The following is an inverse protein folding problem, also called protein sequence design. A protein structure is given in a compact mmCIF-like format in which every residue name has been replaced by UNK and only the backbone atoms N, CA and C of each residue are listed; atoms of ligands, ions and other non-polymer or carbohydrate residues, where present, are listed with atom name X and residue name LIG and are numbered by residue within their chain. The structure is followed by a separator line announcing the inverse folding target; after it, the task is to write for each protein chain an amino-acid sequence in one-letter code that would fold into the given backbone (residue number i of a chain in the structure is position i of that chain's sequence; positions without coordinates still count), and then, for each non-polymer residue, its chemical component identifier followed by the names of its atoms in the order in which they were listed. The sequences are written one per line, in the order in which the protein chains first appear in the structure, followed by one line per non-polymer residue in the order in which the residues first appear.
data_IF_288454146598
#
_entry.id   IF_288454146598
#
_cell.length_a   1.000
_cell.length_b   1.000
_cell.length_c   1.000
_cell.angle_alpha   90.00
_cell.angle_beta   90.00
_cell.angle_gamma   90.00
#
_symmetry.space_group_name_H-M   'P 1'
#
loop_
_entity.id
_entity.type
_entity.pdbx_description
1 polymer ?
#
# COMPACT_ATOMS: atom_id res chain seq x y z
N UNK A 1 -13.54 0.91 24.53
CA UNK A 1 -13.67 1.06 23.37
C UNK A 1 -13.67 -0.05 22.41
N UNK A 2 -14.39 -0.36 21.66
CA UNK A 2 -14.02 -1.52 20.65
C UNK A 2 -12.80 -1.48 19.03
N UNK A 3 -11.45 -1.95 20.29
CA UNK A 3 -10.05 -1.72 19.81
C UNK A 3 -10.01 -3.11 18.57
N UNK A 4 -9.41 -2.40 17.12
CA UNK A 4 -9.33 -3.89 16.48
C UNK A 4 -7.76 -3.79 16.94
N UNK A 5 -7.58 -5.09 16.79
CA UNK A 5 -5.78 -5.60 16.40
C UNK A 5 -5.82 -5.02 14.95
N UNK A 6 -4.61 -4.33 15.03
CA UNK A 6 -4.14 -4.12 13.64
C UNK A 6 -2.69 -4.42 13.84
N UNK A 7 -2.31 -5.54 12.67
CA UNK A 7 -0.75 -5.57 12.39
C UNK A 7 -0.78 -5.00 11.48
N UNK A 8 0.78 -4.51 11.04
CA UNK A 8 1.13 -3.33 10.12
C UNK A 8 3.03 -4.50 9.71
N UNK A 9 3.36 -4.71 8.72
CA UNK A 9 4.32 -5.61 8.17
C UNK A 9 5.13 -4.49 7.01
N UNK A 10 6.12 -4.17 7.11
CA UNK A 10 6.93 -3.62 5.75
C UNK A 10 6.48 -4.50 4.38
N UNK A 11 6.60 -3.99 3.57
CA UNK A 11 6.16 -4.74 2.09
C UNK A 11 4.50 -4.82 2.14
N UNK A 12 3.71 -4.78 3.38
CA UNK A 12 2.31 -5.00 2.99
C UNK A 12 1.44 -3.88 2.18
N UNK A 13 0.43 -3.92 1.70
CA UNK A 13 -0.13 -2.48 0.87
C UNK A 13 -1.67 -2.39 2.08
N UNK A 14 -1.46 -1.31 2.39
CA UNK A 14 -2.51 -0.80 3.42
C UNK A 14 -3.48 0.49 2.28
N UNK A 15 -4.89 0.08 3.15
CA UNK A 15 -6.00 1.71 2.70
C UNK A 15 -5.51 2.50 3.60
N UNK A 16 -5.16 3.68 2.72
CA UNK A 16 -5.16 4.96 3.50
C UNK A 16 -6.13 5.89 3.57
N UNK A 17 -6.58 6.74 4.47
CA UNK A 17 -7.26 7.98 4.14
C UNK A 17 -6.49 9.34 4.03
N UNK A 18 -6.28 10.04 2.91
CA UNK A 18 -5.94 10.88 2.59
C UNK A 18 -6.64 12.25 3.46
N UNK A 19 -5.33 12.84 4.77
CA UNK A 19 -5.64 14.12 5.18
C UNK A 19 -6.43 15.33 4.42
N UNK A 20 -5.89 15.39 3.17
CA UNK A 20 -6.38 16.69 2.28
C UNK A 20 -7.52 16.38 1.60
N UNK A 21 -8.42 15.32 1.15
CA UNK A 21 -9.38 15.25 0.78
C UNK A 21 -10.62 13.94 1.38
N UNK A 22 -9.94 13.48 2.26
CA UNK A 22 -10.63 11.94 2.89
C UNK A 22 -10.85 11.30 1.74
N UNK A 23 -10.24 11.15 0.90
CA UNK A 23 -10.21 10.19 -0.35
C UNK A 23 -9.71 8.64 0.24
N UNK A 24 -10.07 7.31 0.39
CA UNK A 24 -9.21 6.34 0.14
C UNK A 24 -8.30 6.01 -0.57
N UNK A 25 -7.13 5.57 -0.02
CA UNK A 25 -5.98 5.64 -1.40
C UNK A 25 -4.90 4.03 -0.92
N UNK A 26 -4.22 3.74 -1.78
CA UNK A 26 -3.48 2.82 -1.54
C UNK A 26 -2.24 2.79 -1.25
N UNK A 27 -1.34 2.08 -0.24
CA UNK A 27 0.44 2.36 -0.59
C UNK A 27 0.90 1.07 0.09
N UNK A 28 2.18 0.55 -0.16
CA UNK A 28 2.90 -0.23 0.04
C UNK A 28 3.59 0.28 1.36
N UNK A 29 3.49 0.03 2.53
CA UNK A 29 4.49 0.42 3.54
C UNK A 29 6.14 -0.49 3.45
N UNK A 30 7.05 0.92 3.55
CA UNK A 30 8.29 0.69 3.36
C UNK A 30 9.09 1.20 4.64
N UNK A 31 8.58 1.23 5.63
CA UNK A 31 9.10 1.89 6.48
C UNK A 31 8.16 2.19 7.71
N UNK A 32 8.55 1.87 9.28
CA UNK A 32 7.86 2.37 10.38
C UNK A 32 8.56 2.86 11.44
N UNK A 33 8.69 3.91 11.42
CA UNK A 33 9.61 5.08 12.27
C UNK A 33 8.81 5.35 13.40
N UNK A 34 9.54 4.77 14.57
CA UNK A 34 9.08 5.46 15.76
C UNK A 34 10.23 6.83 16.20
N UNK A 35 9.67 7.82 16.65
CA UNK A 35 10.27 9.25 17.09
C UNK A 35 9.76 9.61 18.46
N UNK A 36 10.62 9.58 19.26
CA UNK A 36 9.89 9.89 20.76
C UNK A 36 10.46 11.74 20.80
N UNK A 37 9.16 12.41 20.96
CA UNK A 37 9.38 14.08 21.72
C UNK A 37 9.93 14.19 22.74
N UNK A 38 9.89 15.50 22.53
CA UNK A 38 10.99 16.49 24.21
C UNK A 38 9.48 15.86 25.40
N UNK A 39 8.39 15.67 24.75
CA UNK A 39 7.80 15.18 25.92
C UNK A 39 7.74 13.83 26.51
N UNK A 40 8.73 13.33 25.92
CA UNK A 40 8.73 11.50 26.26
C UNK A 40 7.50 10.74 25.81
N UNK A 41 7.04 11.73 25.23
CA UNK A 41 5.64 10.53 24.16
C UNK A 41 6.70 9.82 22.29
N UNK A 42 5.97 8.88 21.98
CA UNK A 42 6.40 8.15 21.25
C UNK A 42 5.61 8.30 20.52
N UNK A 43 6.12 9.18 18.83
CA UNK A 43 5.11 8.88 17.96
C UNK A 43 5.55 8.10 16.74
N UNK A 44 4.34 7.41 16.12
CA UNK A 44 4.75 6.42 15.23
C UNK A 44 4.14 7.17 13.60
N UNK A 45 5.38 7.12 12.75
CA UNK A 45 5.35 7.06 11.08
C UNK A 45 5.47 5.72 10.87
N UNK A 46 4.73 6.13 9.27
CA UNK A 46 4.88 5.20 8.29
C UNK A 46 5.07 5.95 6.97
N UNK A 47 6.47 5.03 6.19
CA UNK A 47 6.83 5.31 5.29
C UNK A 47 6.14 4.71 3.79
N UNK A 48 5.55 5.60 3.06
CA UNK A 48 4.54 4.45 2.04
C UNK A 48 5.12 4.86 0.58
N UNK A 49 4.97 3.96 0.14
CA UNK A 49 4.70 4.36 -1.71
C UNK A 49 3.46 4.09 -2.16
N UNK A 50 3.06 5.16 -2.71
CA UNK A 50 1.91 5.49 -3.22
C UNK A 50 1.28 3.97 -4.46
N UNK A 51 0.15 3.58 -4.40
CA UNK A 51 -0.22 2.82 -5.47
C UNK A 51 -1.59 3.76 -6.35
N UNK A 52 -0.79 4.22 -7.55
CA UNK A 52 -1.79 4.90 -8.39
C UNK A 52 -2.53 3.96 -9.14
N UNK A 53 -4.10 3.84 -9.30
CA UNK A 53 -5.16 3.28 -10.02
C UNK A 53 -4.86 3.65 -11.29
N UNK A 54 -4.55 2.79 -12.19
CA UNK A 54 -4.56 2.67 -13.50
C UNK A 54 -5.31 3.03 -14.65
N UNK A 55 -6.85 2.63 -13.81
CA UNK A 55 -8.05 2.76 -14.55
C UNK A 55 -8.17 1.33 -15.44
N UNK A 56 -7.35 0.61 -15.30
CA UNK A 56 -7.39 -0.74 -16.07
C UNK A 56 -7.49 -2.25 -15.38
N UNK A 57 -8.07 -2.78 -15.77
CA UNK A 57 -8.53 -4.51 -14.94
C UNK A 57 -7.47 -5.73 -16.08
N UNK A 58 -6.81 -6.71 -15.17
CA UNK A 58 -6.22 -7.47 -16.12
C UNK A 58 -7.53 -8.45 -16.67
N UNK A 59 -6.85 -8.53 -17.71
CA UNK A 59 -8.02 -9.21 -18.96
C UNK A 59 -8.48 -11.00 -18.61
N UNK A 60 -7.83 -11.11 -17.63
CA UNK A 60 -8.28 -12.92 -17.19
C UNK A 60 -8.92 -12.85 -15.66
N UNK A 61 -8.53 -12.21 -14.67
CA UNK A 61 -9.14 -12.21 -13.58
C UNK A 61 -10.43 -11.07 -13.28
N UNK A 62 -9.93 -9.98 -14.90
CA UNK A 62 -11.17 -8.49 -14.48
C UNK A 62 -10.47 -7.88 -13.17
N UNK A 63 -9.93 -8.11 -12.39
CA UNK A 63 -9.06 -7.15 -11.31
C UNK A 63 -8.49 -6.01 -11.63
N UNK A 64 -8.48 -4.74 -10.85
CA UNK A 64 -7.92 -3.54 -10.84
C UNK A 64 -6.31 -3.68 -10.95
N UNK A 65 -5.99 -2.68 -11.87
CA UNK A 65 -4.22 -2.77 -11.67
C UNK A 65 -3.89 -1.17 -10.91
N UNK A 66 -2.95 -1.63 -10.69
CA UNK A 66 -2.11 0.12 -10.32
C UNK A 66 -0.80 -0.01 -10.31
N UNK A 67 -0.37 1.20 -10.33
CA UNK A 67 1.07 1.49 -9.83
C UNK A 67 1.82 1.88 -8.99
N UNK A 68 3.03 1.44 -8.73
CA UNK A 68 4.14 2.03 -7.66
C UNK A 68 4.00 3.70 -8.04
N UNK A 69 3.96 4.76 -7.50
CA UNK A 69 4.05 6.28 -7.93
C UNK A 69 5.50 5.86 -8.09
N UNK A 70 6.44 7.04 -9.09
CA UNK A 70 7.57 6.87 -9.31
C UNK A 70 8.31 7.67 -8.28
N UNK A 71 9.54 7.62 -8.14
CA UNK A 71 10.46 8.05 -7.27
C UNK A 71 10.17 9.36 -7.13
N UNK A 72 10.39 10.06 -8.33
CA UNK A 72 10.28 11.61 -8.97
C UNK A 72 9.22 11.90 -9.14
N UNK A 73 8.38 11.62 -8.71
CA UNK A 73 7.00 12.37 -8.42
C UNK A 73 6.30 12.21 -6.72
N UNK A 74 7.16 13.68 -6.67
CA UNK A 74 6.95 14.11 -5.45
C UNK A 74 5.39 14.97 -5.44
N UNK A 75 4.46 14.13 -5.86
CA UNK A 75 2.99 14.93 -5.58
C UNK A 75 2.66 14.54 -4.69
N UNK A 76 3.29 13.95 -3.53
CA UNK A 76 2.78 13.18 -2.59
C UNK A 76 3.89 13.27 -1.32
N UNK A 77 3.82 13.90 0.19
CA UNK A 77 4.22 13.53 1.13
C UNK A 77 4.51 11.67 1.43
N UNK A 78 5.59 11.19 1.75
CA UNK A 78 5.46 9.73 1.84
C UNK A 78 5.74 9.10 3.10
N UNK A 79 5.93 10.00 4.07
CA UNK A 79 5.74 10.04 5.63
C UNK A 79 4.62 10.58 5.81
N UNK A 80 4.05 9.79 6.79
CA UNK A 80 2.35 9.98 7.30
C UNK A 80 2.38 9.36 8.61
N UNK A 81 1.91 10.14 9.76
CA UNK A 81 1.42 9.52 11.17
C UNK A 81 0.76 7.96 10.58
N UNK A 82 0.62 7.40 11.41
CA UNK A 82 0.06 5.76 11.44
C UNK A 82 -1.39 6.23 11.31
N UNK A 83 -1.63 7.23 11.73
CA UNK A 83 -2.94 7.49 12.12
C UNK A 83 -3.81 7.32 10.87
N UNK A 84 -3.32 8.08 9.72
CA UNK A 84 -3.85 7.42 8.33
C UNK A 84 -4.41 6.13 7.97
N UNK A 85 -3.83 4.99 8.54
CA UNK A 85 -4.08 3.73 8.34
C UNK A 85 -6.11 3.59 9.02
N UNK A 86 -6.76 3.65 7.57
CA UNK A 86 -7.93 3.43 7.94
C UNK A 86 -8.33 2.38 8.03
N UNK A 87 -7.74 0.64 7.34
CA UNK A 87 -7.83 -0.37 7.90
C UNK A 87 -6.68 -1.07 7.75
N UNK A 88 -6.65 -2.51 8.51
CA UNK A 88 -5.72 -3.60 8.29
C UNK A 88 -5.23 -4.11 7.31
N UNK A 89 -4.21 -4.69 6.91
CA UNK A 89 -3.67 -5.28 5.91
C UNK A 89 -4.25 -6.63 5.26
N UNK A 90 -5.47 -6.49 5.03
CA UNK A 90 -5.86 -7.42 4.45
C UNK A 90 -6.33 -7.41 3.28
N UNK A 91 -5.61 -6.30 2.08
CA UNK A 91 -6.14 -5.79 1.10
C UNK A 91 -4.80 -6.37 0.31
N UNK A 92 -5.16 -7.97 -1.02
CA UNK A 92 -4.10 -8.67 -1.35
C UNK A 92 -3.59 -7.83 -2.52
N UNK A 93 -2.54 -6.93 -2.58
CA UNK A 93 -1.43 -6.44 -3.72
C UNK A 93 -0.76 -7.88 -4.31
N UNK A 94 -0.65 -7.87 -5.37
CA UNK A 94 0.37 -8.78 -6.15
C UNK A 94 1.01 -8.20 -6.96
N UNK A 95 2.55 -8.33 -7.35
CA UNK A 95 3.21 -7.98 -7.85
C UNK A 95 3.14 -8.64 -9.89
N UNK A 96 2.13 -7.76 -10.18
CA UNK A 96 1.92 -8.45 -12.02
C UNK A 96 2.79 -8.28 -12.81
N UNK A 97 3.52 -9.61 -12.60
CA UNK A 97 4.58 -9.98 -13.29
C UNK A 97 4.11 -10.55 -14.82
N UNK A 98 4.61 -9.47 -15.54
CA UNK A 98 4.53 -10.09 -16.81
C UNK A 98 5.15 -11.23 -17.65
N UNK A 99 4.87 -11.40 -18.95
CA UNK A 99 5.72 -12.37 -19.28
C UNK A 99 7.22 -12.69 -19.24
N UNK A 100 7.78 -11.57 -19.00
CA UNK A 100 9.17 -11.60 -19.11
C UNK A 100 9.00 -12.07 -17.42
N UNK A 101 8.60 -12.47 -16.32
CA UNK A 101 9.00 -13.10 -15.21
C UNK A 101 8.77 -14.40 -15.02
N UNK A 102 10.04 -14.54 -14.47
CA UNK A 102 9.81 -16.45 -14.15
C UNK A 102 10.63 -16.36 -13.25
N UNK A 103 10.51 -17.46 -12.16
CA UNK A 103 10.94 -18.08 -11.17
C UNK A 103 12.16 -17.37 -10.46
N UNK A 104 13.18 -17.28 -11.87
CA UNK A 104 14.35 -16.68 -11.13
C UNK A 104 14.82 -15.54 -12.21
N UNK A 105 14.04 -14.80 -12.75
CA UNK A 105 13.88 -13.78 -13.48
C UNK A 105 12.72 -13.00 -13.23
N UNK A 106 12.78 -12.19 -12.03
CA UNK A 106 12.28 -10.81 -11.95
C UNK A 106 12.26 -9.73 -12.62
N UNK A 107 11.32 -9.37 -13.31
CA UNK A 107 11.24 -7.95 -13.34
C UNK A 107 11.27 -6.98 -12.58
N UNK A 108 12.20 -6.40 -11.89
CA UNK A 108 11.61 -5.49 -10.67
C UNK A 108 11.75 -4.37 -10.81
N UNK A 109 11.71 -3.77 -12.06
CA UNK A 109 11.44 -2.45 -13.55
C UNK A 109 10.18 -2.25 -13.55
N UNK A 110 8.92 -3.37 -13.21
CA UNK A 110 8.29 -3.44 -13.44
C UNK A 110 7.39 -3.08 -12.34
N UNK A 111 6.79 -2.30 -12.08
CA UNK A 111 5.85 -1.30 -10.78
C UNK A 111 4.38 -1.74 -10.88
N UNK A 112 4.14 -2.40 -11.43
CA UNK A 112 2.59 -2.95 -11.57
C UNK A 112 2.02 -3.56 -10.68
N UNK A 113 1.08 -3.61 -10.16
CA UNK A 113 0.34 -4.76 -9.33
C UNK A 113 -1.24 -4.86 -9.52
N UNK A 114 -1.58 -6.24 -9.48
CA UNK A 114 -2.98 -6.22 -9.34
C UNK A 114 -3.64 -6.43 -7.56
N UNK A 115 -4.89 -5.68 -7.45
CA UNK A 115 -5.70 -5.72 -6.06
C UNK A 115 -6.40 -7.19 -6.28
N UNK A 116 -6.49 -8.21 -5.64
CA UNK A 116 -7.10 -9.04 -5.95
C UNK A 116 -8.40 -9.17 -5.00
N UNK A 117 -9.22 -8.80 -5.72
CA UNK A 117 -10.45 -8.94 -5.27
C UNK A 117 -11.01 -10.21 -4.92
N UNK A 118 -10.54 -11.42 -5.39
CA UNK A 118 -11.01 -12.89 -5.36
C UNK A 118 -10.80 -13.40 -3.63
N UNK A 119 -9.53 -13.42 -3.31
CA UNK A 119 -9.30 -13.07 -1.92
C UNK A 119 -9.98 -13.05 -0.60
N UNK A 120 -11.43 -12.26 -1.16
CA UNK A 120 -12.16 -11.62 -0.31
C UNK A 120 -13.44 -12.51 0.06
N UNK A 121 -13.91 -13.25 -1.04
CA UNK A 121 -15.02 -14.19 -0.96
C UNK A 121 -14.64 -15.24 0.03
N UNK A 122 -13.78 -15.72 0.77
CA UNK A 122 -13.79 -16.63 1.25
C UNK A 122 -15.10 -16.52 2.62
N UNK A 123 -16.39 -17.51 1.92
CA UNK A 123 -17.82 -17.78 2.24
C UNK A 123 -17.23 -18.09 3.58
#
# INVERSE_FOLDING_TARGET
GNYQNVKLCVDEAVEITLATDGQSAFGILKGIIEYTWNDNQVYVFIYLDRLEDLKKCDNLLGCPIYRLQHIYNNSWDRIHSISIVSKSPNIPFIHYCKAGCSSQQHDTTNREYIRNDFFFTTI
#
